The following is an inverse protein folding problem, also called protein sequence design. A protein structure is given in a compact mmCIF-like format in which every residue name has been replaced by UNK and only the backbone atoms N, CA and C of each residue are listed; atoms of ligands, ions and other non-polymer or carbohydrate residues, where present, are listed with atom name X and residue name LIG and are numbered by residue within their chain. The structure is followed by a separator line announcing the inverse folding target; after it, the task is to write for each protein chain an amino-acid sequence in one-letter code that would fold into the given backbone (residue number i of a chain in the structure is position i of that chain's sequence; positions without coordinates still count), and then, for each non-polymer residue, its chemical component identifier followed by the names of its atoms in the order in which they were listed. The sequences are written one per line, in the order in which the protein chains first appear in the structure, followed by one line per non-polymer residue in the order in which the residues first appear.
data_IF_995799402319
#
_entry.id   IF_995799402319
#
_cell.length_a   1.000
_cell.length_b   1.000
_cell.length_c   1.000
_cell.angle_alpha   90.00
_cell.angle_beta   90.00
_cell.angle_gamma   90.00
#
_symmetry.space_group_name_H-M   'P 1'
#
loop_
_entity.id
_entity.type
_entity.pdbx_description
1 polymer ?
#
# COMPACT_ATOMS: atom_id res chain seq x y z
N UNK A 1 -14.08 -4.76 19.49
CA UNK A 1 -13.49 -5.81 18.64
C UNK A 1 -13.72 -5.50 17.27
N UNK A 2 -14.69 -4.69 16.59
CA UNK A 2 -14.59 -4.21 14.83
C UNK A 2 -13.36 -3.61 14.90
N UNK A 3 -12.48 -2.49 15.72
CA UNK A 3 -11.73 -1.45 15.56
C UNK A 3 -10.07 -2.52 15.84
N UNK A 4 -10.13 -3.32 16.63
CA UNK A 4 -9.26 -4.17 16.68
C UNK A 4 -8.96 -4.81 15.39
N UNK A 5 -10.00 -5.66 14.78
CA UNK A 5 -10.35 -6.15 13.66
C UNK A 5 -9.32 -5.59 12.20
N UNK A 6 -10.04 -4.19 12.22
CA UNK A 6 -9.84 -3.20 11.85
C UNK A 6 -8.29 -3.14 11.28
N UNK A 7 -7.95 -2.66 12.21
CA UNK A 7 -5.98 -2.26 12.62
C UNK A 7 -5.57 -3.15 12.19
N UNK A 8 -6.00 -4.63 12.59
CA UNK A 8 -4.94 -5.73 11.66
C UNK A 8 -5.37 -5.92 10.69
N UNK A 9 -6.15 -5.61 9.80
CA UNK A 9 -6.48 -5.80 7.90
C UNK A 9 -5.56 -4.40 7.95
N UNK A 10 -5.75 -3.19 8.52
CA UNK A 10 -4.64 -1.95 7.97
C UNK A 10 -3.64 -2.89 8.14
N UNK A 11 -2.86 -3.10 8.94
CA UNK A 11 -1.41 -4.19 9.51
C UNK A 11 -1.32 -5.08 8.19
N UNK A 12 -1.96 -5.58 7.83
CA UNK A 12 -1.36 -6.40 6.84
C UNK A 12 -1.57 -5.85 5.63
N UNK A 13 -2.64 -4.81 5.36
CA UNK A 13 -2.35 -3.89 4.31
C UNK A 13 -1.60 -3.25 3.77
N UNK A 14 -0.87 -2.45 4.57
CA UNK A 14 0.44 -1.88 4.92
C UNK A 14 1.85 -3.03 4.71
N UNK A 15 2.19 -3.96 4.95
CA UNK A 15 2.59 -4.81 4.78
C UNK A 15 3.11 -5.00 3.44
N UNK A 16 1.50 -5.63 3.10
CA UNK A 16 1.19 -6.03 1.64
C UNK A 16 2.02 -4.73 0.48
N UNK A 17 1.75 -3.69 1.47
CA UNK A 17 1.76 -2.43 0.42
C UNK A 17 3.40 -2.30 0.05
N UNK A 18 4.07 -2.81 1.34
CA UNK A 18 5.58 -2.67 1.26
C UNK A 18 6.36 -3.39 0.67
N UNK A 19 5.75 -4.66 0.61
CA UNK A 19 6.36 -5.78 0.01
C UNK A 19 6.27 -5.75 -1.83
N UNK A 20 5.13 -5.05 -2.40
CA UNK A 20 4.40 -4.46 -3.77
C UNK A 20 6.00 -3.39 -3.75
N UNK A 21 6.10 -2.44 -2.75
CA UNK A 21 6.74 -1.35 -3.49
C UNK A 21 8.75 -1.87 -3.34
N UNK A 22 8.81 -2.80 -2.44
CA UNK A 22 10.06 -4.06 -3.04
C UNK A 22 10.09 -4.39 -4.07
N UNK A 23 9.22 -4.88 -4.36
CA UNK A 23 9.19 -5.45 -6.05
C UNK A 23 9.26 -4.99 -7.10
N UNK A 24 8.72 -3.50 -7.07
CA UNK A 24 8.53 -2.59 -7.85
C UNK A 24 10.01 -2.15 -7.85
N UNK A 25 10.58 -1.97 -6.94
CA UNK A 25 11.90 -0.93 -7.12
C UNK A 25 12.69 -2.45 -8.34
N UNK A 26 12.59 -3.31 -8.22
CA UNK A 26 13.67 -4.50 -8.25
C UNK A 26 13.27 -4.29 -10.09
N UNK A 27 12.52 -3.78 -10.63
CA UNK A 27 12.26 -3.35 -12.10
C UNK A 27 12.95 -2.25 -12.13
N UNK A 28 13.46 -2.98 -13.65
CA UNK A 28 14.20 -1.83 -14.14
C UNK A 28 13.67 -0.47 -14.44
N UNK A 29 14.60 0.70 -14.50
CA UNK A 29 14.14 1.96 -14.03
C UNK A 29 13.29 2.71 -15.33
N UNK A 30 13.84 2.20 -16.34
CA UNK A 30 12.88 2.94 -17.17
C UNK A 30 11.85 1.58 -17.94
N UNK A 31 11.70 1.38 -17.17
CA UNK A 31 10.12 0.13 -17.28
C UNK A 31 8.86 1.13 -17.18
N UNK A 32 8.06 0.93 -17.95
CA UNK A 32 6.73 1.62 -18.21
C UNK A 32 5.84 1.08 -17.36
N UNK A 33 6.14 -0.43 -17.00
CA UNK A 33 5.12 -0.65 -15.52
C UNK A 33 6.24 -0.43 -14.47
N UNK A 34 7.24 -0.42 -14.25
CA UNK A 34 7.27 0.46 -13.02
C UNK A 34 6.93 1.39 -12.68
N UNK A 35 6.76 2.33 -13.45
CA UNK A 35 5.82 3.43 -13.47
C UNK A 35 4.10 4.09 -13.04
N UNK A 36 3.83 2.96 -13.61
CA UNK A 36 2.70 2.63 -14.02
C UNK A 36 2.43 1.67 -12.18
N UNK A 37 3.07 0.71 -12.30
CA UNK A 37 3.01 0.43 -10.44
C UNK A 37 3.30 1.03 -9.37
N UNK A 38 4.10 2.31 -9.39
CA UNK A 38 4.59 3.17 -8.45
C UNK A 38 3.30 4.00 -8.33
N UNK A 39 2.94 4.51 -9.38
CA UNK A 39 1.12 5.40 -9.57
C UNK A 39 0.09 4.46 -8.86
N UNK A 40 0.00 2.82 -8.73
CA UNK A 40 -0.83 2.32 -8.36
C UNK A 40 -0.44 1.81 -6.77
N UNK A 41 0.27 1.74 -6.46
CA UNK A 41 1.04 1.73 -5.10
C UNK A 41 1.01 2.88 -3.92
N UNK A 42 1.54 4.14 -4.74
CA UNK A 42 0.92 5.44 -4.36
C UNK A 42 -0.68 5.69 -4.07
N UNK A 43 -0.96 5.37 -5.30
CA UNK A 43 -2.83 5.46 -4.83
C UNK A 43 -3.67 4.16 -3.71
N UNK A 44 -2.97 3.32 -3.29
CA UNK A 44 -3.25 2.15 -2.68
C UNK A 44 -2.71 2.59 -0.56
N UNK A 45 -1.95 3.41 -0.93
CA UNK A 45 -0.99 3.62 0.29
C UNK A 45 -2.03 4.99 0.97
N UNK A 46 -2.71 6.19 -0.09
CA UNK A 46 -3.24 6.99 -0.06
C UNK A 46 -4.75 6.26 0.53
N UNK A 47 -5.56 5.02 -0.07
CA UNK A 47 -6.18 4.86 0.86
C UNK A 47 -6.24 4.34 1.71
N UNK A 48 -5.37 3.70 1.93
CA UNK A 48 -4.64 2.82 3.32
C UNK A 48 -4.62 4.03 4.69
N UNK A 49 -4.12 5.00 4.56
CA UNK A 49 -4.21 6.34 5.26
C UNK A 49 -5.39 6.84 5.42
N UNK A 50 -6.22 6.84 4.30
CA UNK A 50 -7.33 7.55 4.69
C UNK A 50 -8.76 6.30 5.26
N UNK A 51 -8.46 5.24 5.49
CA UNK A 51 -9.29 4.57 6.12
C UNK A 51 -8.88 4.28 7.26
N UNK A 52 -6.75 4.41 7.86
CA UNK A 52 -6.77 4.57 8.99
C UNK A 52 -7.05 6.14 9.82
N UNK A 53 -7.05 7.31 9.41
CA UNK A 53 -7.34 8.24 9.78
C UNK A 53 -9.14 8.83 10.15
N UNK A 54 -10.21 8.03 9.22
CA UNK A 54 -11.51 7.88 9.68
C UNK A 54 -12.18 6.92 10.96
N UNK A 55 -10.64 5.99 11.35
CA UNK A 55 -10.74 5.82 12.98
C UNK A 55 -10.18 6.03 14.07
N UNK A 56 -9.60 7.22 13.93
CA UNK A 56 -9.44 8.58 15.05
C UNK A 56 -10.12 9.60 15.15
#
# INVERSE_FOLDING_TARGET
MADLETQALIADARQAASAASFDIQQLPENSIERQALHNLITAVDALISAVDSDDD
#
